data_IF_045967743778
#
_entry.id   IF_045967743778
#
_cell.length_a   1.000
_cell.length_b   1.000
_cell.length_c   1.000
_cell.angle_alpha   90.00
_cell.angle_beta   90.00
_cell.angle_gamma   90.00
#
_symmetry.space_group_name_H-M   'P 1'
#
loop_
_entity.id
_entity.type
_entity.pdbx_description
1 polymer ?
#
# COMPACT_ATOMS: atom_id res chain seq x y z
N UNK A 1 38.12 -55.39 30.11
CA UNK A 1 37.94 -54.21 30.56
C UNK A 1 38.50 -53.12 29.31
N UNK A 2 37.31 -52.38 28.94
CA UNK A 2 37.81 -50.81 28.54
C UNK A 2 36.47 -50.55 27.86
N UNK A 3 36.21 -49.31 28.22
CA UNK A 3 34.56 -48.67 28.24
C UNK A 3 34.82 -47.75 27.26
N UNK A 4 32.98 -48.04 26.66
CA UNK A 4 32.71 -47.26 25.51
C UNK A 4 31.21 -46.44 25.58
N UNK A 5 31.51 -45.44 25.74
CA UNK A 5 30.39 -44.20 25.96
C UNK A 5 30.87 -43.10 24.90
N UNK A 6 29.87 -42.84 23.83
CA UNK A 6 28.43 -42.37 23.85
C UNK A 6 27.69 -42.73 23.21
N UNK A 7 26.33 -41.90 22.82
CA UNK A 7 25.91 -40.66 22.14
C UNK A 7 24.27 -40.42 22.65
N UNK A 8 24.06 -39.58 23.07
CA UNK A 8 22.92 -38.73 23.70
C UNK A 8 22.52 -37.86 22.35
N UNK A 9 21.09 -38.58 21.90
CA UNK A 9 21.02 -37.76 20.82
C UNK A 9 19.37 -37.22 21.23
N UNK A 10 19.83 -35.64 22.14
CA UNK A 10 19.00 -34.88 21.84
C UNK A 10 18.12 -34.20 20.88
N UNK A 11 16.87 -34.45 20.40
CA UNK A 11 15.92 -34.07 19.39
C UNK A 11 16.21 -32.84 19.20
N UNK A 12 16.99 -31.84 18.77
CA UNK A 12 16.91 -30.42 18.71
C UNK A 12 15.34 -30.65 17.31
N UNK A 13 14.84 -29.98 17.99
CA UNK A 13 13.47 -29.11 17.36
C UNK A 13 13.83 -27.98 16.62
N UNK A 14 14.17 -28.41 15.43
CA UNK A 14 14.45 -27.02 14.27
C UNK A 14 13.73 -26.03 14.59
N UNK A 15 13.24 -25.04 15.00
CA UNK A 15 12.80 -24.27 14.38
C UNK A 15 13.45 -23.33 13.44
N UNK A 16 12.31 -23.75 11.96
CA UNK A 16 13.13 -23.04 11.23
C UNK A 16 13.33 -21.62 10.93
N UNK A 17 14.50 -21.00 10.48
CA UNK A 17 15.29 -19.90 10.20
C UNK A 17 13.80 -18.94 9.95
N UNK A 18 13.81 -17.46 10.67
CA UNK A 18 12.88 -16.44 10.45
C UNK A 18 14.05 -16.14 9.41
N UNK A 19 13.11 -15.98 8.17
CA UNK A 19 13.96 -15.18 7.10
C UNK A 19 14.13 -14.03 7.42
N UNK A 20 15.59 -13.88 7.74
CA UNK A 20 15.69 -12.40 8.15
C UNK A 20 15.33 -11.08 6.94
N UNK A 21 15.04 -9.96 8.24
CA UNK A 21 14.59 -9.06 6.76
C UNK A 21 15.46 -8.42 5.97
N UNK A 22 15.76 -7.98 4.85
CA UNK A 22 17.02 -7.91 3.97
C UNK A 22 16.89 -6.03 4.17
N UNK A 23 17.62 -5.63 4.36
CA UNK A 23 18.56 -4.26 4.99
C UNK A 23 18.04 -3.58 3.29
N UNK A 24 18.40 -4.38 2.12
CA UNK A 24 18.51 -3.68 0.71
C UNK A 24 18.31 -4.68 -0.07
N UNK A 25 17.10 -4.51 -1.25
CA UNK A 25 16.53 -5.60 -1.95
C UNK A 25 16.30 -5.11 -3.21
N UNK A 26 17.04 -5.80 -4.45
CA UNK A 26 16.63 -5.65 -6.15
C UNK A 26 15.58 -6.23 -6.42
N UNK A 27 14.41 -6.34 -7.14
CA UNK A 27 13.40 -6.86 -7.40
C UNK A 27 12.98 -6.89 -8.87
N UNK A 28 13.49 -8.16 -9.49
CA UNK A 28 12.99 -7.88 -10.86
C UNK A 28 12.15 -9.09 -11.12
N UNK A 29 11.16 -9.23 -12.63
CA UNK A 29 10.41 -10.47 -12.74
C UNK A 29 10.61 -11.32 -12.25
N UNK A 30 9.90 -12.25 -11.14
CA UNK A 30 10.38 -13.83 -10.68
C UNK A 30 12.14 -13.41 -10.03
N UNK A 31 12.49 -12.56 -9.67
CA UNK A 31 13.86 -12.89 -8.63
C UNK A 31 13.67 -11.61 -7.83
N UNK A 32 14.43 -11.83 -6.94
CA UNK A 32 14.39 -10.76 -5.53
C UNK A 32 15.89 -11.50 -4.90
N UNK A 33 16.40 -10.17 -4.91
CA UNK A 33 17.72 -10.53 -4.83
C UNK A 33 18.22 -9.28 -3.55
N UNK A 34 18.95 -9.71 -2.26
CA UNK A 34 18.44 -11.38 -2.03
C UNK A 34 17.03 -11.13 -1.43
N UNK A 35 16.46 -12.88 -1.56
CA UNK A 35 14.44 -13.08 -1.34
C UNK A 35 14.47 -13.07 0.21
N UNK A 36 13.16 -12.39 0.62
CA UNK A 36 12.72 -12.30 1.73
C UNK A 36 11.91 -11.17 2.21
N UNK A 37 12.00 -10.19 3.09
CA UNK A 37 11.15 -9.29 3.51
C UNK A 37 12.31 -8.28 3.75
N UNK A 38 11.87 -6.81 3.18
CA UNK A 38 12.64 -5.79 3.51
C UNK A 38 12.59 -4.61 4.31
N UNK A 39 13.70 -5.07 5.42
CA UNK A 39 13.34 -3.56 6.11
C UNK A 39 14.89 -2.60 5.83
N UNK A 40 14.12 -1.55 5.08
CA UNK A 40 15.34 -0.74 4.68
C UNK A 40 15.01 0.12 3.43
N UNK A 41 15.58 -0.28 2.03
CA UNK A 41 15.13 0.08 0.87
C UNK A 41 15.24 -0.81 -0.51
N UNK A 42 14.05 -0.87 -1.06
CA UNK A 42 14.10 -1.75 -2.09
C UNK A 42 13.86 -1.04 -3.76
N UNK A 43 14.56 -1.56 -4.44
CA UNK A 43 14.29 -1.17 -5.55
C UNK A 43 13.98 -2.14 -6.57
N UNK A 44 12.55 -1.83 -7.45
CA UNK A 44 12.28 -2.80 -8.84
C UNK A 44 12.09 -2.42 -9.73
N UNK A 45 12.29 -3.07 -10.76
CA UNK A 45 12.61 -3.20 -12.14
C UNK A 45 11.76 -3.63 -12.71
N UNK A 46 11.01 -3.48 -13.56
CA UNK A 46 9.79 -3.95 -14.40
C UNK A 46 8.92 -4.29 -13.69
N UNK A 47 9.04 -5.23 -12.68
CA UNK A 47 7.76 -6.10 -12.25
C UNK A 47 8.67 -6.60 -10.88
N UNK A 48 8.15 -6.46 -9.58
CA UNK A 48 8.70 -6.79 -7.89
C UNK A 48 7.70 -7.20 -7.24
N UNK A 49 7.60 -8.27 -6.84
CA UNK A 49 6.86 -8.85 -5.63
C UNK A 49 7.53 -9.20 -4.59
N UNK A 50 7.02 -8.30 -3.44
CA UNK A 50 7.52 -8.86 -2.17
C UNK A 50 6.49 -9.18 -0.81
N UNK A 51 6.48 -9.58 0.06
CA UNK A 51 5.75 -10.02 1.35
C UNK A 51 5.80 -8.74 1.89
N UNK A 52 7.01 -8.07 2.98
CA UNK A 52 7.00 -7.24 3.45
C UNK A 52 7.56 -6.16 3.03
N UNK A 53 7.51 -5.07 3.17
CA UNK A 53 8.33 -3.72 2.74
C UNK A 53 8.55 -2.83 4.03
N UNK A 54 9.37 -2.41 4.95
CA UNK A 54 9.27 -1.34 5.68
C UNK A 54 10.29 -0.34 5.27
N UNK A 55 10.22 0.81 5.07
CA UNK A 55 11.56 1.48 4.33
C UNK A 55 10.65 2.38 3.26
N UNK A 56 11.84 2.06 2.44
CA UNK A 56 12.08 3.05 0.97
C UNK A 56 11.55 1.88 0.02
N UNK A 57 10.57 2.41 -0.74
CA UNK A 57 10.23 1.32 -1.87
C UNK A 57 10.49 2.51 -3.04
N UNK A 58 11.33 2.28 -4.40
CA UNK A 58 11.49 2.98 -5.49
C UNK A 58 11.47 1.61 -6.81
N UNK A 59 9.86 2.16 -7.53
CA UNK A 59 10.18 1.69 -8.78
C UNK A 59 10.89 2.37 -10.02
N UNK A 60 11.22 2.14 -10.93
CA UNK A 60 11.90 2.59 -11.95
C UNK A 60 10.76 2.65 -13.34
N UNK A 61 10.15 1.56 -13.22
CA UNK A 61 9.36 1.13 -14.44
C UNK A 61 8.26 0.34 -14.18
N UNK A 62 7.11 -0.15 -14.26
CA UNK A 62 6.05 -0.97 -14.14
C UNK A 62 5.52 -1.53 -12.60
N UNK A 63 5.41 -2.36 -12.01
CA UNK A 63 4.12 -2.69 -11.22
C UNK A 63 5.26 -3.27 -9.78
N UNK A 64 5.12 -2.47 -8.89
CA UNK A 64 5.64 -2.63 -7.60
C UNK A 64 4.63 -3.31 -6.98
N UNK A 65 4.61 -5.02 -6.53
CA UNK A 65 3.32 -5.46 -6.03
C UNK A 65 3.89 -6.21 -4.10
N UNK A 66 3.54 -5.17 -3.32
CA UNK A 66 3.62 -5.94 -2.08
C UNK A 66 2.25 -5.92 -1.24
N UNK A 67 2.46 -7.28 -0.23
CA UNK A 67 1.12 -7.41 0.58
C UNK A 67 1.25 -6.41 1.58
N UNK A 68 2.29 -6.20 2.58
CA UNK A 68 2.29 -5.06 3.56
C UNK A 68 3.27 -3.73 3.29
N UNK A 69 3.05 -2.90 3.03
CA UNK A 69 3.89 -1.67 3.12
C UNK A 69 4.00 -0.61 4.44
N UNK A 70 5.00 -0.42 4.33
CA UNK A 70 5.57 0.75 5.32
C UNK A 70 6.39 1.77 5.07
N UNK A 71 6.24 2.95 4.88
CA UNK A 71 7.56 3.86 4.57
C UNK A 71 6.76 4.59 3.63
N UNK A 72 7.90 5.11 2.33
CA UNK A 72 7.94 6.08 1.62
C UNK A 72 8.45 5.23 -0.15
N UNK A 73 7.35 5.21 -0.77
CA UNK A 73 7.22 4.83 -2.02
C UNK A 73 7.47 5.87 -3.62
N UNK A 74 8.48 5.51 -4.22
CA UNK A 74 8.57 6.45 -5.40
C UNK A 74 8.49 5.75 -6.23
N UNK A 75 7.10 5.58 -7.64
CA UNK A 75 7.35 4.67 -8.77
C UNK A 75 7.25 5.85 -9.53
N UNK A 76 8.57 5.91 -10.46
CA UNK A 76 8.38 7.05 -11.83
C UNK A 76 7.29 6.82 -12.55
N UNK A 77 7.92 5.52 -13.77
CA UNK A 77 6.76 5.08 -14.49
C UNK A 77 6.11 3.66 -14.41
N UNK A 78 5.72 3.93 -12.83
CA UNK A 78 5.04 2.43 -12.48
C UNK A 78 3.95 2.82 -11.38
N UNK A 79 3.48 1.72 -11.20
CA UNK A 79 2.17 1.25 -10.38
C UNK A 79 2.22 1.09 -9.27
N UNK A 80 2.12 0.83 -8.22
CA UNK A 80 2.27 0.46 -6.96
C UNK A 80 0.72 -0.44 -6.50
N UNK A 81 0.90 -1.31 -6.33
CA UNK A 81 -0.05 -2.53 -5.94
C UNK A 81 0.12 -2.70 -4.14
N UNK A 82 -0.41 -2.52 -3.61
CA UNK A 82 -0.61 -2.94 -2.05
C UNK A 82 -1.97 -4.17 -1.60
N UNK A 83 -1.52 -5.50 -1.39
CA UNK A 83 -2.81 -6.21 -1.09
C UNK A 83 -3.41 -6.16 -0.07
N UNK A 84 -2.77 -5.86 1.26
CA UNK A 84 -2.90 -5.97 2.66
C UNK A 84 -3.30 -4.46 3.34
N UNK A 85 -2.27 -4.14 3.58
CA UNK A 85 -2.28 -2.44 4.17
C UNK A 85 -0.99 -1.91 3.81
N UNK A 86 -1.46 -0.26 3.36
CA UNK A 86 -0.61 0.27 3.20
C UNK A 86 -0.78 1.41 4.20
N UNK A 87 0.63 2.11 4.64
CA UNK A 87 0.85 2.91 5.97
C UNK A 87 2.45 3.75 5.47
N UNK A 88 2.16 5.26 4.88
CA UNK A 88 3.17 6.17 4.88
C UNK A 88 2.41 7.25 3.60
N UNK A 89 3.49 7.02 2.71
CA UNK A 89 3.66 8.79 1.62
C UNK A 89 3.94 7.69 0.39
N UNK A 90 3.36 7.91 -0.80
CA UNK A 90 3.28 7.29 -1.92
C UNK A 90 3.25 8.34 -3.28
N UNK A 91 4.47 8.06 -3.98
CA UNK A 91 4.39 9.27 -4.83
C UNK A 91 4.45 8.36 -6.37
N UNK A 92 3.68 7.93 -7.34
CA UNK A 92 3.02 7.04 -8.12
C UNK A 92 2.52 7.00 -9.15
N UNK A 93 2.40 6.99 -10.39
CA UNK A 93 0.99 7.01 -11.48
C UNK A 93 0.10 6.57 -11.42
N UNK A 94 -0.19 4.98 -10.27
CA UNK A 94 -1.13 4.18 -10.17
C UNK A 94 -0.88 3.85 -8.73
N UNK A 95 -2.14 4.17 -7.56
CA UNK A 95 -1.66 3.65 -6.33
C UNK A 95 -2.76 2.53 -6.45
N UNK A 96 -2.79 1.69 -5.70
CA UNK A 96 -3.90 0.52 -5.81
C UNK A 96 -3.92 -0.15 -4.72
N UNK A 97 -4.34 0.11 -3.86
CA UNK A 97 -4.69 -0.34 -2.50
C UNK A 97 -5.99 -1.52 -2.09
N UNK A 98 -5.77 -2.81 -2.31
CA UNK A 98 -7.07 -3.75 -2.33
C UNK A 98 -7.41 -3.94 -1.11
N UNK A 99 -7.28 -3.29 0.41
CA UNK A 99 -7.67 -3.12 1.51
C UNK A 99 -7.62 -1.60 2.26
N UNK A 100 -6.60 -2.15 3.12
CA UNK A 100 -6.63 -0.82 4.03
C UNK A 100 -5.24 0.43 3.24
N UNK A 101 -5.59 1.71 3.50
CA UNK A 101 -4.66 2.32 3.41
C UNK A 101 -4.47 3.66 4.23
N UNK A 102 -3.29 3.89 4.75
CA UNK A 102 -3.28 4.91 5.74
C UNK A 102 -1.79 5.80 5.50
N UNK A 103 -2.10 7.56 5.38
CA UNK A 103 -1.40 7.98 4.76
C UNK A 103 -1.06 9.26 3.57
N UNK A 104 -0.27 9.38 3.00
CA UNK A 104 -0.59 10.49 1.96
C UNK A 104 0.06 9.81 0.50
N UNK A 105 -0.95 9.69 -0.65
CA UNK A 105 -0.92 9.16 -1.90
C UNK A 105 -1.11 9.96 -2.78
N UNK A 106 -0.37 10.05 -3.65
CA UNK A 106 -0.09 11.24 -4.67
C UNK A 106 0.00 10.58 -5.91
N UNK A 107 -1.38 10.49 -7.20
CA UNK A 107 -0.95 9.85 -8.72
C UNK A 107 -1.68 10.15 -9.23
N UNK A 108 -1.71 9.77 -10.40
CA UNK A 108 -3.00 10.42 -11.36
C UNK A 108 -4.09 9.17 -11.14
N UNK A 109 -4.33 7.89 -10.49
CA UNK A 109 -5.11 7.30 -10.19
C UNK A 109 -4.92 6.82 -8.55
N UNK A 110 -5.60 6.93 -7.56
CA UNK A 110 -5.58 6.48 -6.17
C UNK A 110 -6.60 5.93 -5.91
N UNK A 111 -6.55 4.17 -5.88
CA UNK A 111 -7.55 3.33 -5.26
C UNK A 111 -7.42 2.91 -4.39
N UNK A 112 -8.40 2.47 -3.48
CA UNK A 112 -8.49 1.86 -2.25
C UNK A 112 -9.64 1.07 -1.92
N UNK A 113 -9.62 -0.09 -1.99
CA UNK A 113 -11.27 -0.89 -1.92
C UNK A 113 -12.09 -0.56 -0.58
N UNK A 114 -11.25 -0.70 0.24
CA UNK A 114 -11.93 -0.46 1.79
C UNK A 114 -11.82 0.70 2.53
N UNK A 115 -10.83 0.67 3.52
CA UNK A 115 -10.63 2.02 3.98
C UNK A 115 -9.25 2.75 3.82
N UNK A 116 -9.68 4.20 3.56
CA UNK A 116 -8.67 4.77 3.15
C UNK A 116 -8.98 5.91 4.44
N UNK A 117 -7.49 6.50 5.08
CA UNK A 117 -7.47 7.46 5.93
C UNK A 117 -5.94 8.26 6.09
N UNK A 118 -6.26 9.64 4.96
CA UNK A 118 -5.75 10.48 5.43
C UNK A 118 -5.60 11.20 3.95
N UNK A 119 -4.35 11.40 2.92
CA UNK A 119 -4.37 12.24 1.88
C UNK A 119 -4.42 11.52 0.49
N UNK A 120 -5.65 11.73 -0.18
CA UNK A 120 -5.40 11.29 -1.75
C UNK A 120 -5.62 12.37 -2.82
N UNK A 121 -4.13 12.57 -3.36
CA UNK A 121 -4.11 13.81 -4.51
C UNK A 121 -3.91 13.09 -5.65
N UNK A 122 -4.92 13.44 -6.92
CA UNK A 122 -4.73 12.56 -7.84
C UNK A 122 -5.45 13.24 -8.88
N UNK A 123 -5.65 12.88 -10.19
CA UNK A 123 -6.41 12.63 -11.26
C UNK A 123 -7.86 12.18 -10.73
N UNK A 124 -7.76 11.03 -10.45
CA UNK A 124 -8.93 10.17 -10.14
C UNK A 124 -8.70 9.31 -8.50
N UNK A 125 -9.72 9.97 -7.52
CA UNK A 125 -8.74 9.25 -6.35
C UNK A 125 -10.57 8.67 -5.91
N UNK A 126 -10.29 7.34 -5.30
CA UNK A 126 -11.83 6.22 -5.15
C UNK A 126 -10.75 5.75 -3.37
N UNK A 127 -11.72 5.54 -2.63
CA UNK A 127 -11.78 4.52 -1.46
C UNK A 127 -13.20 4.30 -1.35
N UNK A 128 -13.76 3.44 -0.72
CA UNK A 128 -14.80 2.53 -0.10
C UNK A 128 -15.36 3.37 1.30
N UNK A 129 -14.66 3.15 2.27
CA UNK A 129 -14.81 4.25 3.29
C UNK A 129 -13.57 5.20 3.83
N UNK A 130 -13.88 6.70 3.21
CA UNK A 130 -12.57 8.09 3.03
C UNK A 130 -12.99 8.45 4.76
N UNK A 131 -11.29 8.14 5.61
CA UNK A 131 -11.07 9.33 6.38
C UNK A 131 -10.09 10.26 6.42
N UNK A 132 -10.50 11.19 5.96
CA UNK A 132 -9.39 12.01 5.21
C UNK A 132 -9.49 13.01 4.39
N UNK A 133 -8.98 13.66 3.39
CA UNK A 133 -9.17 14.39 2.22
C UNK A 133 -8.83 13.95 0.76
N UNK A 134 -9.42 14.06 0.07
CA UNK A 134 -9.34 13.85 -1.40
C UNK A 134 -9.21 14.83 -2.08
N UNK A 135 -8.12 15.33 -2.83
CA UNK A 135 -8.15 16.62 -3.75
C UNK A 135 -8.33 15.73 -5.52
N UNK A 136 -8.67 16.35 -6.46
CA UNK A 136 -8.52 15.69 -7.90
C UNK A 136 -9.45 16.51 -8.57
N UNK A 137 -9.33 15.90 -9.57
CA UNK A 137 -10.69 16.18 -10.37
C UNK A 137 -12.26 15.54 -10.42
N UNK A 138 -11.33 14.26 -10.09
CA UNK A 138 -12.42 13.27 -9.78
C UNK A 138 -12.22 12.74 -8.62
N UNK A 139 -12.98 12.38 -7.22
CA UNK A 139 -13.50 11.71 -6.28
C UNK A 139 -14.57 11.07 -6.44
N UNK A 140 -13.69 9.66 -5.49
CA UNK A 140 -15.34 8.64 -5.23
C UNK A 140 -14.82 8.11 -4.23
N UNK A 141 -16.33 7.75 -3.57
CA UNK A 141 -16.19 6.53 -2.35
C UNK A 141 -17.64 6.07 -2.05
N UNK A 142 -17.75 5.06 -1.34
CA UNK A 142 -18.96 4.52 -1.30
C UNK A 142 -19.19 5.37 0.30
N UNK A 143 -18.89 5.49 0.98
CA UNK A 143 -19.29 6.48 2.10
C UNK A 143 -17.81 7.51 2.64
N UNK A 144 -18.20 8.45 2.71
CA UNK A 144 -17.44 9.77 3.60
C UNK A 144 -17.83 9.24 5.12
N UNK A 145 -16.69 8.64 5.74
CA UNK A 145 -17.08 9.15 7.67
C UNK A 145 -16.89 9.99 7.80
N UNK A 146 -15.51 10.21 7.20
CA UNK A 146 -15.03 11.81 8.13
C UNK A 146 -13.91 12.40 7.36
N UNK A 147 -14.12 13.60 6.52
CA UNK A 147 -13.65 13.88 5.26
C UNK A 147 -14.19 14.99 4.71
N UNK A 148 -13.12 15.16 3.66
CA UNK A 148 -13.79 16.04 2.55
C UNK A 148 -13.11 15.81 1.29
N UNK A 149 -13.69 15.60 -0.27
CA UNK A 149 -13.04 15.87 -1.25
C UNK A 149 -13.49 17.25 -2.17
N UNK A 150 -12.53 17.71 -2.70
CA UNK A 150 -12.39 18.74 -3.33
C UNK A 150 -11.91 18.05 -4.59
N UNK A 151 -13.03 18.93 -5.56
CA UNK A 151 -12.71 18.23 -7.22
C UNK A 151 -13.75 18.96 -8.08
N UNK A 152 -14.02 18.51 -9.12
CA UNK A 152 -14.90 19.45 -9.98
C UNK A 152 -15.91 18.24 -10.13
N UNK A 153 -15.76 16.88 -9.93
CA UNK A 153 -16.91 15.93 -9.65
C UNK A 153 -16.25 15.05 -7.80
N UNK A 154 -17.48 15.11 -7.33
CA UNK A 154 -17.20 14.74 -5.98
C UNK A 154 -18.59 13.73 -5.92
N UNK A 155 -18.53 12.41 -5.89
CA UNK A 155 -18.92 11.09 -5.22
C UNK A 155 -19.14 10.78 -4.18
N UNK A 156 -19.81 10.42 -3.53
CA UNK A 156 -20.58 9.61 -2.08
C UNK A 156 -21.73 8.78 -2.36
N UNK A 157 -21.49 7.46 -2.54
CA UNK A 157 -22.64 6.40 -2.72
C UNK A 157 -23.67 6.57 -1.71
N UNK A 158 -23.20 7.32 -0.31
CA UNK A 158 -23.81 7.25 1.10
C UNK A 158 -24.75 8.91 1.17
N UNK A 159 -24.86 9.42 -0.06
CA UNK A 159 -24.98 10.93 -0.32
C UNK A 159 -24.38 11.92 -0.21
N UNK A 160 -24.62 13.23 -0.22
CA UNK A 160 -23.69 14.26 -0.40
C UNK A 160 -24.23 15.04 1.72
N UNK A 161 -23.18 16.13 1.24
CA UNK A 161 -23.32 16.51 2.58
C UNK A 161 -24.53 17.92 2.57
N UNK A 162 -25.41 17.84 1.68
CA UNK A 162 -26.38 18.01 1.06
C UNK A 162 -27.98 17.54 1.48
N UNK A 163 -27.61 16.47 0.60
CA UNK A 163 -28.59 15.48 0.89
C UNK A 163 -28.26 14.04 0.63
N UNK A 164 -29.24 13.17 1.19
CA UNK A 164 -28.89 11.63 1.19
C UNK A 164 -29.51 11.31 -0.39
N UNK A 165 -29.92 11.92 -1.16
CA UNK A 165 -30.74 11.48 -2.83
C UNK A 165 -30.11 11.98 -3.66
N UNK A 166 -28.69 12.54 -3.10
CA UNK A 166 -28.21 13.28 -4.44
C UNK A 166 -26.27 12.25 -4.08
N UNK A 167 -25.76 11.57 -4.60
CA UNK A 167 -24.51 11.65 -4.59
C UNK A 167 -23.11 11.82 -5.00
N UNK A 168 -24.18 12.99 -5.93
CA UNK A 168 -22.75 13.86 -6.72
C UNK A 168 -23.29 15.49 -6.29
N UNK A 169 -21.82 15.98 -6.12
CA UNK A 169 -21.41 17.34 -5.86
C UNK A 169 -20.52 17.76 -6.46
N UNK A 170 -20.28 19.52 -7.09
CA UNK A 170 -19.24 19.83 -7.58
C UNK A 170 -18.68 20.20 -6.47
N UNK A 171 -17.18 20.47 -7.15
CA UNK A 171 -16.18 21.38 -6.08
C UNK A 171 -15.81 20.92 -4.77
N UNK A 172 -16.68 20.87 -3.86
CA UNK A 172 -16.85 20.26 -2.39
C UNK A 172 -17.55 18.78 -1.72
N UNK A 173 -17.30 17.95 -0.99
CA UNK A 173 -18.28 17.18 -0.60
C UNK A 173 -17.74 17.08 1.04
N UNK A 174 -18.40 17.07 2.05
CA UNK A 174 -17.59 17.10 3.41
C UNK A 174 -18.63 16.16 4.52
N UNK A 175 -17.96 15.71 5.63
CA UNK A 175 -18.65 15.40 6.34
C UNK A 175 -17.81 15.12 7.68
N UNK A 176 -18.53 15.45 9.08
CA UNK A 176 -17.68 15.55 9.99
C UNK A 176 -17.67 15.31 11.25
#
# INVERSE_FOLDING_TARGET
MKKILPVFAACALLSFPAIAAQPVQLSMPDLNLPAGNVEGARVSLLYGKTETVKGLDISLFGLSEINDFTGLSIDFFGAQRVKNNFTGASFSFINWHDNTGKGAVMGLVNYTKNNFKGLQFGGFNYAGTLNGLQLGFVNATEHINKGIQIGLINYDASGTFVSKDFPVFPIVNARF
#
